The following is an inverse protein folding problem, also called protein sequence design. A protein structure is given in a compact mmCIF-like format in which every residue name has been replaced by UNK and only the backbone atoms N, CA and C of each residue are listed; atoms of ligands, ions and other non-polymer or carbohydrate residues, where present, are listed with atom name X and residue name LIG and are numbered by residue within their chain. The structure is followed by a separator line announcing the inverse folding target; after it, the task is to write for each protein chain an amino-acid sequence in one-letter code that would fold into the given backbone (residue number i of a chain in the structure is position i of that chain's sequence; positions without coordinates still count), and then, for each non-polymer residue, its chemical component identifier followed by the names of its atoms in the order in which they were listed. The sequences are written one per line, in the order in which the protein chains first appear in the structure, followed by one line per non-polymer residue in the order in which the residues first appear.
data_IF_664339645083
#
_entry.id   IF_664339645083
#
_cell.length_a   1.000
_cell.length_b   1.000
_cell.length_c   1.000
_cell.angle_alpha   90.00
_cell.angle_beta   90.00
_cell.angle_gamma   90.00
#
_symmetry.space_group_name_H-M   'P 1'
#
loop_
_entity.id
_entity.type
_entity.pdbx_description
1 polymer ?
#
# COMPACT_ATOMS: atom_id res chain seq x y z
N UNK A 1 1.20 -6.37 -13.36
CA UNK A 1 1.07 -6.87 -12.51
C UNK A 1 1.61 -7.53 -11.93
N UNK A 2 2.64 -8.96 -11.84
CA UNK A 2 3.54 -9.13 -10.94
C UNK A 2 4.30 -10.71 -11.62
N UNK A 3 5.54 -11.06 -11.40
CA UNK A 3 6.28 -12.09 -11.71
C UNK A 3 6.50 -12.82 -10.62
N UNK A 4 6.32 -14.27 -10.51
CA UNK A 4 7.26 -14.75 -9.96
C UNK A 4 8.52 -15.29 -10.19
N UNK A 5 9.85 -15.22 -9.42
CA UNK A 5 10.95 -15.86 -9.51
C UNK A 5 11.78 -16.29 -8.63
N UNK A 6 12.72 -17.30 -9.27
CA UNK A 6 13.02 -18.61 -8.32
C UNK A 6 14.04 -17.95 -7.00
N UNK A 7 14.13 -17.78 -5.70
CA UNK A 7 14.85 -17.10 -4.78
C UNK A 7 16.41 -17.27 -5.14
N UNK A 8 17.39 -16.68 -5.37
CA UNK A 8 19.27 -17.14 -5.80
C UNK A 8 19.89 -18.10 -4.71
N UNK A 9 19.21 -17.85 -3.41
CA UNK A 9 19.58 -19.06 -2.65
C UNK A 9 19.06 -19.91 -1.71
N UNK A 10 18.07 -19.90 -1.96
CA UNK A 10 16.96 -21.07 -1.83
C UNK A 10 15.52 -21.68 -2.54
N UNK A 11 16.09 -22.53 -2.90
CA UNK A 11 15.67 -23.37 -4.14
C UNK A 11 13.70 -23.72 -3.72
N UNK A 12 13.66 -23.64 -2.05
CA UNK A 12 12.20 -23.96 -1.39
C UNK A 12 11.23 -22.41 -1.77
N UNK A 13 11.91 -21.60 -1.89
CA UNK A 13 10.79 -20.09 -1.80
C UNK A 13 11.17 -19.77 -3.65
N UNK A 14 10.08 -18.73 -3.50
CA UNK A 14 9.34 -18.11 -4.68
C UNK A 14 9.67 -16.45 -4.02
N UNK A 15 10.13 -16.06 -5.06
CA UNK A 15 9.87 -14.02 -4.67
C UNK A 15 9.14 -13.99 -6.15
N UNK A 16 8.21 -13.25 -5.34
CA UNK A 16 6.96 -12.00 -6.25
C UNK A 16 7.74 -10.49 -6.14
N UNK A 17 7.93 -10.69 -7.76
CA UNK A 17 8.57 -9.42 -8.03
C UNK A 17 7.62 -8.21 -9.25
N UNK A 18 7.15 -6.98 -8.92
CA UNK A 18 6.39 -6.42 -9.61
C UNK A 18 7.17 -5.89 -11.02
N UNK A 19 6.66 -6.55 -12.02
CA UNK A 19 6.95 -5.99 -13.13
C UNK A 19 6.40 -4.36 -13.35
N UNK A 20 7.18 -4.13 -14.68
CA UNK A 20 6.73 -2.50 -15.21
C UNK A 20 5.55 -2.17 -15.59
N UNK A 21 4.93 -2.63 -15.80
CA UNK A 21 3.62 -2.26 -15.79
C UNK A 21 2.53 -2.67 -14.77
N UNK A 22 2.86 -3.60 -13.69
CA UNK A 22 2.45 -3.38 -12.46
C UNK A 22 2.81 -1.95 -11.55
N UNK A 23 3.81 -1.25 -11.76
CA UNK A 23 4.31 -0.05 -11.18
C UNK A 23 3.79 0.91 -11.70
N UNK A 24 3.45 1.07 -13.45
CA UNK A 24 2.50 1.76 -13.73
C UNK A 24 1.36 1.85 -13.21
N UNK A 25 0.42 0.44 -13.28
CA UNK A 25 -0.70 0.30 -12.72
C UNK A 25 -1.11 0.86 -11.19
N UNK A 26 0.00 0.80 -10.56
CA UNK A 26 -0.19 1.39 -9.33
C UNK A 26 0.21 2.99 -9.62
N UNK A 27 0.66 3.92 -9.87
CA UNK A 27 1.47 4.78 -9.67
C UNK A 27 -0.69 5.34 -10.37
N UNK A 28 -0.74 4.83 -11.26
CA UNK A 28 -2.26 5.57 -12.15
C UNK A 28 -3.19 5.38 -11.19
N UNK A 29 -3.86 3.84 -10.53
CA UNK A 29 -4.41 3.66 -9.42
C UNK A 29 -3.96 4.71 -8.03
N UNK A 30 -3.08 5.07 -7.92
CA UNK A 30 -2.86 5.71 -6.46
C UNK A 30 -3.30 6.98 -6.73
N UNK A 31 -3.22 8.23 -8.11
CA UNK A 31 -3.73 9.22 -8.19
C UNK A 31 -5.59 8.83 -8.53
N UNK A 32 -6.06 8.29 -8.92
CA UNK A 32 -7.41 7.69 -9.29
C UNK A 32 -7.92 7.53 -7.97
N UNK A 33 -7.26 7.17 -7.06
CA UNK A 33 -8.01 6.80 -5.80
C UNK A 33 -7.89 7.97 -4.80
N UNK A 34 -6.84 8.99 -5.18
CA UNK A 34 -6.68 10.16 -4.51
C UNK A 34 -7.87 11.21 -4.26
N UNK A 35 -8.23 10.95 -5.77
CA UNK A 35 -8.49 12.04 -6.72
C UNK A 35 -10.23 11.86 -6.33
N UNK A 36 -10.84 10.24 -6.74
CA UNK A 36 -12.12 10.02 -6.78
C UNK A 36 -12.76 10.04 -5.23
N UNK A 37 -11.90 9.11 -4.49
CA UNK A 37 -12.02 8.18 -3.19
C UNK A 37 -11.99 9.14 -2.01
N UNK A 38 -10.57 9.75 -2.28
CA UNK A 38 -10.05 10.37 -0.84
C UNK A 38 -9.76 11.65 -0.72
N UNK A 39 -10.27 12.69 -1.72
CA UNK A 39 -10.10 13.96 -2.05
C UNK A 39 -11.71 14.52 -1.41
N UNK A 40 -12.52 13.97 -0.89
CA UNK A 40 -13.19 14.32 -0.27
C UNK A 40 -13.87 12.74 0.92
N UNK A 41 -13.27 12.85 2.11
CA UNK A 41 -13.72 12.05 2.92
C UNK A 41 -14.95 12.08 3.96
N UNK A 42 -15.75 13.10 3.56
CA UNK A 42 -16.16 13.95 4.90
C UNK A 42 -16.10 14.44 6.03
N UNK A 43 -14.38 14.69 6.21
CA UNK A 43 -13.71 14.77 7.78
C UNK A 43 -13.03 15.96 7.12
N UNK A 44 -12.61 16.58 8.33
CA UNK A 44 -11.52 18.20 8.28
C UNK A 44 -10.50 17.71 8.31
N UNK A 45 -9.22 18.33 8.10
CA UNK A 45 -8.23 17.68 7.61
C UNK A 45 -7.43 17.07 9.46
N UNK A 46 -7.63 18.19 10.01
CA UNK A 46 -7.54 17.81 11.99
C UNK A 46 -8.28 16.25 12.10
N UNK A 47 -9.31 15.80 11.89
CA UNK A 47 -9.67 15.21 12.28
C UNK A 47 -9.44 14.08 11.71
N UNK A 48 -9.64 13.74 9.94
CA UNK A 48 -8.90 12.56 9.34
C UNK A 48 -7.30 12.42 10.25
N UNK A 49 -6.23 13.75 10.02
CA UNK A 49 -5.09 13.39 11.02
C UNK A 49 -5.33 12.61 12.19
N UNK A 50 -5.92 12.77 13.29
CA UNK A 50 -6.49 12.04 14.35
C UNK A 50 -6.50 10.77 13.82
N UNK A 51 -7.07 10.45 12.81
CA UNK A 51 -7.84 8.76 12.77
C UNK A 51 -6.55 8.18 12.19
N UNK A 52 -5.86 8.78 11.18
CA UNK A 52 -4.63 7.92 10.57
C UNK A 52 -3.67 7.72 12.06
N UNK A 53 -3.24 8.63 12.95
CA UNK A 53 -2.26 8.33 14.14
C UNK A 53 -3.07 7.44 15.32
N UNK A 54 -4.60 7.50 14.93
CA UNK A 54 -5.14 5.75 15.77
C UNK A 54 -5.06 4.71 15.69
N UNK A 55 -5.20 4.70 13.92
CA UNK A 55 -4.79 3.30 13.11
C UNK A 55 -3.48 3.64 13.26
N UNK A 56 -2.56 3.94 13.05
CA UNK A 56 -1.19 4.28 13.44
C UNK A 56 -1.10 3.17 14.80
N UNK A 57 -1.39 3.93 15.63
CA UNK A 57 -0.65 3.25 16.76
C UNK A 57 -1.61 1.66 17.05
N UNK A 58 -2.68 1.14 16.74
CA UNK A 58 -3.59 0.04 16.70
C UNK A 58 -2.40 -0.95 15.83
N UNK A 59 -1.95 -0.69 14.63
CA UNK A 59 -0.68 -1.31 13.64
C UNK A 59 0.30 -1.84 14.58
N UNK A 60 0.80 -0.77 15.19
CA UNK A 60 2.21 -1.08 15.52
C UNK A 60 1.79 -1.88 16.85
N UNK A 61 0.65 -1.73 17.65
CA UNK A 61 0.62 -2.81 18.76
C UNK A 61 0.34 -3.87 18.05
N UNK A 62 -0.31 -4.23 16.95
CA UNK A 62 -0.37 -5.44 16.31
C UNK A 62 0.88 -5.91 15.23
N UNK A 63 1.92 -5.67 15.74
CA UNK A 63 3.33 -5.98 15.15
C UNK A 63 3.39 -5.70 14.06
N UNK A 64 2.49 -5.04 13.08
CA UNK A 64 2.60 -4.78 11.84
C UNK A 64 3.89 -3.75 10.96
N UNK A 65 5.10 -3.06 12.13
CA UNK A 65 5.82 -2.18 12.00
C UNK A 65 6.84 -2.95 12.44
#
# INVERSE_FOLDING_TARGET
MVRRVPHPTDGRTTLVQITELGRSTVEDATVTLNEQVFANVGMGAEESQALVSAVETLRRNAGDF
#
